data_IF_081092113096
#
_entry.id   IF_081092113096
#
_cell.length_a   1.000
_cell.length_b   1.000
_cell.length_c   1.000
_cell.angle_alpha   90.00
_cell.angle_beta   90.00
_cell.angle_gamma   90.00
#
_symmetry.space_group_name_H-M   'P 1'
#
loop_
_entity.id
_entity.type
_entity.pdbx_description
1 polymer ?
#
# COMPACT_ATOMS: atom_id res chain seq x y z
N UNK A 1 1.98 19.42 -18.79
CA UNK A 1 2.00 18.36 -19.45
C UNK A 1 2.00 17.22 -18.37
N UNK A 2 3.56 16.37 -17.95
CA UNK A 2 3.39 15.50 -17.51
C UNK A 2 2.68 15.56 -16.59
N UNK A 3 2.06 16.13 -16.15
CA UNK A 3 0.98 16.09 -14.29
C UNK A 3 -0.51 15.96 -14.83
N UNK A 4 -0.27 16.30 -16.06
CA UNK A 4 -1.88 16.28 -17.06
C UNK A 4 -1.79 14.43 -17.40
N UNK A 5 -0.92 14.02 -17.82
CA UNK A 5 -0.67 12.44 -18.80
C UNK A 5 -0.91 11.79 -17.24
N UNK A 6 -0.01 11.94 -16.19
CA UNK A 6 -0.17 11.20 -15.01
C UNK A 6 -1.40 11.40 -14.61
N UNK A 7 -2.07 12.31 -14.35
CA UNK A 7 -3.60 12.23 -14.14
C UNK A 7 -4.79 11.67 -14.64
N UNK A 8 -4.41 11.69 -15.90
CA UNK A 8 -4.96 10.38 -16.86
C UNK A 8 -4.95 9.50 -16.44
N UNK A 9 -3.45 8.82 -16.70
CA UNK A 9 -2.76 7.28 -15.93
C UNK A 9 -3.69 6.97 -14.84
N UNK A 10 -3.77 7.65 -13.55
CA UNK A 10 -4.47 7.25 -12.61
C UNK A 10 -5.47 7.35 -12.30
N UNK A 11 -6.78 7.73 -13.24
CA UNK A 11 -8.20 7.90 -14.04
C UNK A 11 -8.53 6.63 -14.24
N UNK A 12 -6.91 6.46 -15.57
CA UNK A 12 -7.39 4.86 -16.42
C UNK A 12 -7.48 4.13 -15.45
N UNK A 13 -6.45 3.96 -14.39
CA UNK A 13 -6.23 2.63 -13.73
C UNK A 13 -6.99 2.32 -12.94
N UNK A 14 -8.12 3.71 -12.16
CA UNK A 14 -8.75 3.23 -11.02
C UNK A 14 -10.09 3.09 -11.72
N UNK A 15 -10.75 3.58 -13.30
CA UNK A 15 -11.32 2.91 -14.30
C UNK A 15 -11.58 1.95 -14.16
N UNK A 16 -10.17 1.12 -14.80
CA UNK A 16 -10.21 -0.24 -14.73
C UNK A 16 -10.52 -1.02 -13.73
N UNK A 17 -9.94 -0.41 -12.39
CA UNK A 17 -10.45 -1.31 -11.27
C UNK A 17 -12.00 -1.57 -11.28
N UNK A 18 -12.32 -0.18 -11.23
CA UNK A 18 -14.12 0.01 -11.36
C UNK A 18 -14.55 -1.04 -12.48
N UNK A 19 -14.26 -1.12 -13.80
CA UNK A 19 -15.24 -2.05 -14.54
C UNK A 19 -14.54 -3.15 -13.88
N UNK A 20 -13.46 -3.57 -13.28
CA UNK A 20 -13.00 -5.16 -13.03
C UNK A 20 -14.34 -5.00 -11.89
N UNK A 21 -14.49 -4.61 -10.84
CA UNK A 21 -15.32 -4.84 -10.04
C UNK A 21 -16.46 -5.37 -10.61
N UNK A 22 -17.32 -4.20 -11.30
CA UNK A 22 -18.44 -4.05 -11.67
C UNK A 22 -19.11 -5.27 -12.55
N UNK A 23 -18.01 -5.75 -13.52
CA UNK A 23 -17.96 -6.80 -14.45
C UNK A 23 -18.18 -8.15 -13.53
N UNK A 24 -17.54 -8.41 -12.41
CA UNK A 24 -17.53 -9.83 -11.67
C UNK A 24 -18.63 -9.36 -10.07
N UNK A 25 -19.47 -8.49 -10.51
CA UNK A 25 -20.86 -8.40 -9.74
C UNK A 25 -21.42 -9.27 -9.71
N UNK A 26 -22.62 -9.87 -9.37
CA UNK A 26 -22.55 -10.22 -7.54
C UNK A 26 -21.20 -11.28 -7.63
N UNK A 27 -20.16 -11.22 -6.45
CA UNK A 27 -18.96 -11.93 -6.23
C UNK A 27 -19.36 -12.92 -5.78
N UNK A 28 -18.84 -14.36 -6.21
CA UNK A 28 -18.73 -16.09 -5.13
C UNK A 28 -17.66 -15.57 -4.54
N UNK A 29 -17.57 -16.08 -3.47
CA UNK A 29 -16.03 -16.83 -2.64
C UNK A 29 -14.78 -16.87 -3.11
N UNK A 30 -15.10 -17.65 -4.75
CA UNK A 30 -13.91 -17.64 -5.32
C UNK A 30 -13.48 -17.11 -6.27
N UNK A 31 -14.15 -15.96 -6.78
CA UNK A 31 -14.00 -15.18 -7.40
C UNK A 31 -13.52 -13.79 -5.94
N UNK A 32 -14.07 -13.70 -5.09
CA UNK A 32 -13.58 -12.94 -4.30
C UNK A 32 -11.73 -13.49 -3.51
N UNK A 33 -11.49 -14.54 -4.11
CA UNK A 33 -10.19 -15.23 -3.25
C UNK A 33 -9.30 -14.83 -4.58
N UNK A 34 -9.50 -15.15 -5.87
CA UNK A 34 -8.96 -15.01 -6.76
C UNK A 34 -8.74 -13.37 -7.02
N UNK A 35 -9.72 -12.59 -6.63
CA UNK A 35 -9.07 -10.94 -7.05
C UNK A 35 -8.24 -10.26 -6.10
N UNK A 36 -8.21 -11.23 -4.77
CA UNK A 36 -7.30 -10.80 -3.35
C UNK A 36 -6.25 -11.52 -3.59
N UNK A 37 -5.82 -12.73 -4.01
CA UNK A 37 -4.31 -12.94 -4.62
C UNK A 37 -4.03 -12.11 -5.76
N UNK A 38 -3.98 -12.05 -6.68
CA UNK A 38 -3.96 -11.02 -7.76
C UNK A 38 -3.61 -9.48 -7.35
N UNK A 39 -4.86 -8.95 -6.39
CA UNK A 39 -4.14 -7.80 -5.52
C UNK A 39 -2.87 -7.48 -4.67
N UNK A 40 -2.72 -8.98 -3.49
CA UNK A 40 -1.59 -8.83 -2.95
C UNK A 40 -0.56 -8.68 -3.31
N UNK A 41 -0.81 -9.72 -4.56
CA UNK A 41 1.09 -10.28 -5.09
C UNK A 41 1.23 -8.81 -5.55
N UNK A 42 0.82 -7.95 -6.47
CA UNK A 42 0.57 -6.37 -6.94
C UNK A 42 1.40 -6.02 -6.09
N UNK A 43 0.43 -5.60 -4.68
CA UNK A 43 0.84 -4.96 -3.57
C UNK A 43 1.96 -5.51 -2.65
N UNK A 44 2.08 -6.29 -2.31
CA UNK A 44 3.77 -6.70 -2.07
C UNK A 44 4.69 -6.60 -2.62
N UNK A 45 4.87 -6.72 -4.11
CA UNK A 45 6.32 -6.41 -4.84
C UNK A 45 6.36 -5.00 -4.80
N UNK A 46 5.00 -4.28 -4.83
CA UNK A 46 5.38 -2.79 -4.70
C UNK A 46 5.75 -2.32 -3.19
N UNK A 47 5.60 -2.58 -2.04
CA UNK A 47 5.84 -2.79 -1.03
C UNK A 47 6.94 -3.25 -0.77
N UNK A 48 7.92 -3.85 -1.17
CA UNK A 48 9.11 -4.77 -1.26
C UNK A 48 10.04 -3.88 -1.68
N UNK A 49 9.87 -3.00 -2.60
CA UNK A 49 10.62 -1.94 -3.51
C UNK A 49 11.20 -0.31 -2.71
N UNK A 50 9.91 -0.56 -1.37
CA UNK A 50 10.26 0.60 -0.26
C UNK A 50 10.74 -0.29 0.85
N UNK A 51 12.20 0.63 1.23
CA UNK A 51 13.42 0.03 2.00
C UNK A 51 12.57 0.27 3.29
N UNK A 52 11.97 0.92 4.04
CA UNK A 52 10.68 0.46 4.98
C UNK A 52 10.02 -0.90 4.95
N UNK A 53 9.62 -0.98 4.11
CA UNK A 53 9.00 -2.59 4.06
C UNK A 53 9.85 -3.59 4.08
N UNK A 54 10.63 -3.10 2.78
CA UNK A 54 11.82 -4.57 2.41
C UNK A 54 12.25 -4.98 3.72
N UNK A 55 13.36 -3.99 4.61
CA UNK A 55 13.57 -4.40 5.86
C UNK A 55 13.30 -5.58 6.50
N UNK A 56 11.65 -4.87 6.61
CA UNK A 56 10.82 -6.28 7.57
C UNK A 56 10.92 -7.11 6.97
N UNK A 57 10.49 -7.67 5.47
CA UNK A 57 10.85 -8.82 5.04
C UNK A 57 12.07 -9.34 4.71
N UNK A 58 13.29 -8.87 5.30
CA UNK A 58 14.62 -9.18 5.06
C UNK A 58 14.92 -10.02 6.85
N UNK A 59 14.33 -9.12 7.55
CA UNK A 59 14.43 -9.53 9.06
C UNK A 59 13.63 -10.77 9.35
N UNK A 60 12.16 -10.88 8.44
CA UNK A 60 11.94 -12.30 8.50
C UNK A 60 12.49 -13.31 7.56
N UNK A 61 13.37 -13.58 6.65
CA UNK A 61 13.38 -14.09 5.73
C UNK A 61 12.65 -14.13 4.58
N UNK A 62 11.79 -13.10 4.38
CA UNK A 62 11.11 -13.25 3.59
C UNK A 62 10.97 -12.79 2.24
N UNK A 63 10.38 -12.93 1.38
CA UNK A 63 10.02 -12.71 -0.44
C UNK A 63 8.92 -12.36 -0.95
N UNK A 64 8.57 -11.41 -1.30
CA UNK A 64 7.51 -11.32 -2.16
C UNK A 64 6.72 -12.39 -2.73
N UNK A 65 7.45 -13.86 -3.05
CA UNK A 65 6.88 -14.96 -3.39
C UNK A 65 6.50 -16.00 -2.42
N UNK A 66 6.80 -15.30 -1.08
CA UNK A 66 6.52 -16.48 0.61
C UNK A 66 5.12 -15.54 0.67
N UNK A 67 4.36 -14.58 0.01
CA UNK A 67 3.22 -13.87 0.36
C UNK A 67 2.42 -14.06 -0.76
N UNK A 68 1.24 -15.42 -0.85
CA UNK A 68 0.87 -15.11 -1.69
C UNK A 68 -0.97 -15.38 -1.48
N UNK A 69 -1.29 -15.32 -0.32
CA UNK A 69 -2.42 -15.47 0.29
C UNK A 69 -2.52 -14.57 1.59
N UNK A 70 -4.04 -14.02 1.91
CA UNK A 70 -4.41 -13.12 2.94
C UNK A 70 -3.46 -13.77 4.03
N UNK A 71 -3.91 -15.12 4.48
CA UNK A 71 -3.21 -15.84 5.49
C UNK A 71 -1.61 -16.11 5.90
N UNK A 72 -0.60 -15.46 4.93
CA UNK A 72 0.29 -15.18 4.41
C UNK A 72 0.96 -14.21 5.24
N UNK A 73 0.57 -12.95 5.24
CA UNK A 73 0.50 -11.78 5.85
C UNK A 73 0.66 -12.25 7.34
N UNK A 74 0.47 -12.92 8.12
CA UNK A 74 0.99 -13.39 9.70
C UNK A 74 2.29 -13.39 9.79
N UNK A 75 2.60 -14.36 8.63
CA UNK A 75 4.40 -14.42 8.42
C UNK A 75 5.21 -13.08 8.96
N UNK A 76 4.49 -12.05 8.49
CA UNK A 76 5.12 -10.89 8.82
C UNK A 76 4.62 -9.99 10.14
N UNK A 77 5.94 -9.33 10.58
CA UNK A 77 5.74 -8.46 12.01
C UNK A 77 4.61 -7.61 12.00
N UNK A 78 3.88 -7.68 12.93
CA UNK A 78 2.90 -6.32 13.06
C UNK A 78 3.58 -5.03 12.83
N UNK A 79 3.28 -4.21 12.21
CA UNK A 79 3.56 -3.06 11.85
C UNK A 79 2.92 -1.31 12.93
N UNK A 80 3.73 -1.46 14.11
CA UNK A 80 2.98 -0.70 15.16
C UNK A 80 2.65 1.14 14.03
N UNK A 81 1.78 2.06 14.30
CA UNK A 81 1.78 3.11 14.20
C UNK A 81 2.75 3.99 14.51
N UNK A 82 3.41 4.12 15.59
CA UNK A 82 4.60 5.11 15.84
C UNK A 82 5.68 4.28 15.21
N UNK A 83 6.05 3.26 14.41
CA UNK A 83 7.29 2.74 13.96
C UNK A 83 6.59 3.68 12.22
N UNK A 84 5.71 3.04 11.58
CA UNK A 84 5.43 3.86 10.49
C UNK A 84 5.72 5.90 10.44
N UNK A 85 4.86 6.36 11.65
CA UNK A 85 4.87 7.86 11.35
C UNK A 85 6.82 8.25 11.89
N UNK A 86 7.02 7.54 12.70
CA UNK A 86 8.61 7.76 12.57
C UNK A 86 9.31 7.89 11.17
N UNK A 87 9.56 6.88 10.92
CA UNK A 87 9.79 6.60 8.96
C UNK A 87 9.55 7.78 8.55
N UNK A 88 8.09 8.37 7.96
CA UNK A 88 7.78 8.69 7.54
C UNK A 88 8.20 10.66 7.60
N UNK A 89 8.34 10.89 9.18
CA UNK A 89 9.44 11.74 9.51
C UNK A 89 10.08 11.87 9.02
N UNK A 90 11.29 11.00 9.52
CA UNK A 90 12.60 11.19 9.21
C UNK A 90 12.70 11.06 7.47
N UNK A 91 11.79 10.17 6.31
CA UNK A 91 12.14 10.75 5.24
C UNK A 91 11.54 12.09 4.64
N UNK A 92 10.63 12.47 5.32
CA UNK A 92 9.92 14.05 5.08
C UNK A 92 11.58 14.99 5.13
N UNK A 93 11.88 15.14 6.44
CA UNK A 93 13.30 15.85 7.02
C UNK A 93 14.27 15.94 6.12
N UNK A 94 14.66 14.25 5.61
CA UNK A 94 15.51 14.32 4.41
C UNK A 94 15.68 14.76 3.07
N UNK A 95 14.40 13.99 2.87
CA UNK A 95 13.88 15.19 1.54
C UNK A 95 12.60 15.63 1.29
N UNK A 96 12.25 16.88 1.57
CA UNK A 96 11.12 17.46 1.44
C UNK A 96 10.51 17.44 0.46
N UNK A 97 11.22 17.53 -0.42
CA UNK A 97 11.11 17.69 -2.32
C UNK A 97 10.41 16.18 -2.61
N UNK A 98 10.59 15.42 -2.56
CA UNK A 98 9.91 14.35 -2.59
C UNK A 98 8.75 14.21 -2.54
N UNK A 99 8.25 14.86 -1.19
CA UNK A 99 6.48 15.10 -0.63
C UNK A 99 5.71 15.74 -1.60
N UNK A 100 6.72 17.04 -2.40
CA UNK A 100 5.46 17.87 -2.73
C UNK A 100 4.48 18.08 -3.43
N UNK A 101 4.22 17.26 -4.02
CA UNK A 101 2.72 16.53 -4.10
C UNK A 101 1.98 15.53 -3.78
N UNK A 102 2.20 15.50 -2.38
CA UNK A 102 1.41 14.71 -1.27
C UNK A 102 0.74 15.81 -0.20
N UNK A 103 -0.69 15.25 -0.29
CA UNK A 103 -1.70 16.33 0.64
C UNK A 103 -1.28 15.77 2.12
N UNK A 104 -0.97 16.35 2.72
CA UNK A 104 -1.04 16.34 4.30
C UNK A 104 -2.28 16.36 4.76
N UNK A 105 -2.45 15.23 5.25
CA UNK A 105 -3.51 15.24 6.26
C UNK A 105 -3.38 15.08 7.39
N UNK A 106 -4.13 14.82 8.43
CA UNK A 106 -4.43 13.67 10.11
C UNK A 106 -5.64 13.76 10.46
N UNK A 107 -5.74 12.04 10.94
CA UNK A 107 -6.50 11.87 11.18
C UNK A 107 -6.88 12.60 12.66
N UNK A 108 -8.29 12.37 13.20
CA UNK A 108 -8.53 12.93 14.83
C UNK A 108 -8.23 12.26 15.57
N UNK A 109 -7.94 10.89 15.20
CA UNK A 109 -7.40 9.54 16.16
C UNK A 109 -7.89 9.91 17.68
N UNK A 110 -9.08 8.77 17.57
CA UNK A 110 -9.55 8.18 19.33
C UNK A 110 -8.40 7.53 20.26
N UNK A 111 -7.25 7.93 19.97
CA UNK A 111 -6.08 7.63 20.49
C UNK A 111 -5.39 8.86 21.09
N UNK A 112 -5.76 10.27 20.74
CA UNK A 112 -4.57 11.04 21.10
C UNK A 112 -3.41 11.33 20.03
N UNK A 113 -3.25 10.43 18.75
CA UNK A 113 -2.26 10.35 18.54
C UNK A 113 -2.85 10.41 16.83
N UNK A 114 -2.74 11.88 16.61
CA UNK A 114 -3.07 11.55 15.11
C UNK A 114 -2.19 10.74 13.79
N UNK A 115 -2.62 10.26 13.15
CA UNK A 115 -1.63 9.36 11.79
C UNK A 115 -1.46 10.77 11.01
N UNK A 116 -0.38 11.27 10.49
CA UNK A 116 -0.49 12.56 9.05
C UNK A 116 0.46 11.54 8.15
N UNK A 117 -0.61 11.30 7.03
CA UNK A 117 -0.06 10.74 5.72
C UNK A 117 -0.12 12.05 4.68
#
# INVERSE_FOLDING_TARGET
MLEALQKKLINFLVLKDLIELYNNFPFNAAQVEKIQKKKLARLVKVAYKNPFYRKRFDECGLTPKDIQTPEDLLKLPLLKKAELRDWVKSEYEKNPARFKHWFRDSTSGSTGAPLVT
#
